data_IF_424464478073
#
_entry.id   IF_424464478073
#
_cell.length_a   1.000
_cell.length_b   1.000
_cell.length_c   1.000
_cell.angle_alpha   90.00
_cell.angle_beta   90.00
_cell.angle_gamma   90.00
#
_symmetry.space_group_name_H-M   'P 1'
#
loop_
_entity.id
_entity.type
_entity.pdbx_description
1 polymer ?
#
# COMPACT_ATOMS: atom_id res chain seq x y z
N UNK A 1 12.85 12.43 6.88
CA UNK A 1 13.10 10.79 6.95
C UNK A 1 13.15 10.20 8.55
N UNK A 2 12.39 9.39 8.34
CA UNK A 2 11.96 8.64 10.19
C UNK A 2 13.10 7.26 10.10
N UNK A 3 13.71 7.14 11.53
CA UNK A 3 14.42 6.13 12.01
C UNK A 3 13.61 4.83 11.50
N UNK A 4 14.47 3.59 11.70
CA UNK A 4 13.88 2.05 11.72
C UNK A 4 13.15 2.04 12.64
N UNK A 5 11.80 1.15 12.50
CA UNK A 5 10.75 1.32 13.71
C UNK A 5 9.87 2.37 13.93
N UNK A 6 10.17 3.65 13.23
CA UNK A 6 9.00 4.63 13.05
C UNK A 6 7.65 4.77 12.68
N UNK A 7 7.43 3.71 12.55
CA UNK A 7 5.93 3.69 11.90
C UNK A 7 5.74 3.56 10.11
N UNK A 8 6.45 3.62 9.72
CA UNK A 8 6.72 4.57 8.35
C UNK A 8 5.96 3.42 7.47
N UNK A 9 6.74 1.83 7.50
CA UNK A 9 5.33 0.97 6.99
C UNK A 9 3.94 0.54 6.87
N UNK A 10 3.90 0.86 8.79
CA UNK A 10 2.62 0.76 9.21
C UNK A 10 1.63 2.04 8.66
N UNK A 11 1.83 3.22 8.81
CA UNK A 11 1.01 4.38 8.21
C UNK A 11 0.61 4.35 6.99
N UNK A 12 1.83 3.64 6.27
CA UNK A 12 1.43 3.18 4.16
C UNK A 12 0.57 1.88 4.58
N UNK A 13 0.39 1.30 5.45
CA UNK A 13 -0.36 -0.07 5.50
C UNK A 13 -2.04 0.89 6.01
N UNK A 14 -2.16 1.48 7.29
CA UNK A 14 -3.17 2.41 7.17
C UNK A 14 -4.07 3.29 5.79
N UNK A 15 -2.86 3.94 5.09
CA UNK A 15 -3.44 4.60 4.21
C UNK A 15 -4.15 3.63 3.27
N UNK A 16 -3.02 2.75 2.53
CA UNK A 16 -3.55 1.64 1.67
C UNK A 16 -4.60 0.55 2.11
N UNK A 17 -5.67 0.72 3.23
CA UNK A 17 -6.12 -0.23 3.94
C UNK A 17 -5.81 -1.43 4.00
N UNK A 18 -4.41 -1.83 4.28
CA UNK A 18 -3.46 -3.21 4.10
C UNK A 18 -3.06 -3.62 5.76
N UNK A 19 -3.15 -4.90 5.67
CA UNK A 19 -2.93 -5.28 7.37
C UNK A 19 -3.52 -4.26 8.43
N UNK A 20 -4.54 -4.41 8.35
CA UNK A 20 -5.32 -3.92 9.66
C UNK A 20 -5.86 -4.44 10.35
N UNK A 21 -5.97 -6.12 10.51
CA UNK A 21 -6.79 -6.68 11.65
C UNK A 21 -5.59 -6.80 12.64
N UNK A 22 -4.56 -6.38 12.68
CA UNK A 22 -4.11 -6.21 13.71
C UNK A 22 -3.99 -4.34 14.68
N UNK A 23 -4.29 -4.04 14.08
CA UNK A 23 -3.98 -2.33 14.11
C UNK A 23 -5.22 -2.19 14.77
N UNK A 24 -5.41 -1.20 15.91
CA UNK A 24 -6.44 -0.09 16.19
C UNK A 24 -6.39 1.08 15.39
N UNK A 25 -7.12 1.74 14.66
CA UNK A 25 -6.97 2.95 13.66
C UNK A 25 -7.69 4.20 13.90
N UNK A 26 -7.93 5.11 14.20
CA UNK A 26 -8.91 5.63 14.42
C UNK A 26 -8.52 7.40 13.54
N UNK A 27 -9.38 8.00 13.33
CA UNK A 27 -9.35 9.26 12.49
C UNK A 27 -9.96 8.35 10.58
N UNK A 28 -9.57 9.68 9.55
CA UNK A 28 -10.07 9.50 8.64
C UNK A 28 -9.09 9.44 6.92
N UNK A 29 -9.71 8.93 6.04
CA UNK A 29 -8.80 9.06 5.03
C UNK A 29 -8.99 9.94 3.85
N UNK A 30 -9.01 11.07 3.90
CA UNK A 30 -9.63 11.50 2.53
C UNK A 30 -9.01 11.77 1.22
N UNK A 31 -9.42 11.62 0.23
CA UNK A 31 -8.76 11.92 -1.36
C UNK A 31 -9.81 12.78 -1.81
N UNK A 32 -9.11 14.19 -2.24
CA UNK A 32 -9.84 15.27 -2.46
C UNK A 32 -10.93 15.81 -1.48
N UNK A 33 -10.82 15.42 -0.83
CA UNK A 33 -11.96 15.91 0.43
C UNK A 33 -12.54 14.84 0.24
N UNK A 34 -13.02 13.87 -0.24
CA UNK A 34 -13.97 12.78 0.12
C UNK A 34 -13.41 11.32 1.31
N UNK A 35 -14.25 11.00 1.74
CA UNK A 35 -13.45 9.72 2.33
C UNK A 35 -13.98 8.28 1.47
N UNK A 36 -12.41 7.75 1.39
CA UNK A 36 -12.57 7.01 0.59
C UNK A 36 -12.85 5.40 1.09
N UNK A 37 -12.49 5.33 2.03
CA UNK A 37 -12.89 4.06 2.48
C UNK A 37 -11.59 2.78 2.27
N UNK A 38 -12.47 1.79 2.01
CA UNK A 38 -12.03 0.55 1.11
C UNK A 38 -11.81 0.95 -0.43
N UNK A 39 -12.61 1.87 -1.21
CA UNK A 39 -11.99 2.24 -2.18
C UNK A 39 -10.83 2.93 -2.29
N UNK A 40 -9.90 3.37 -1.66
CA UNK A 40 -8.28 3.76 -1.65
C UNK A 40 -7.29 2.52 -2.84
N UNK A 41 -8.14 1.80 -1.89
CA UNK A 41 -7.35 0.32 -3.16
C UNK A 41 -7.35 0.48 -4.77
N UNK A 42 -8.76 0.88 -4.88
CA UNK A 42 -8.43 1.00 -6.76
C UNK A 42 -8.07 2.70 -7.20
N UNK A 43 -8.19 3.64 -6.61
CA UNK A 43 -7.42 4.98 -6.43
C UNK A 43 -6.46 5.31 -6.32
N UNK A 44 -5.49 4.02 -6.06
CA UNK A 44 -3.93 4.29 -5.81
C UNK A 44 -3.23 3.00 -5.89
N UNK A 45 -2.02 3.14 -6.02
CA UNK A 45 -0.77 2.09 -5.99
C UNK A 45 -0.57 1.81 -5.14
N UNK A 46 0.24 1.13 -4.57
CA UNK A 46 1.03 0.50 -3.45
C UNK A 46 2.33 -0.15 -4.03
N UNK A 47 3.88 0.23 -4.08
CA UNK A 47 4.84 -0.76 -4.12
C UNK A 47 5.11 -0.89 -2.29
N UNK A 48 5.43 -2.27 -2.89
CA UNK A 48 5.99 -2.55 -1.59
C UNK A 48 7.38 -2.27 -1.46
N UNK A 49 7.66 -2.83 -0.29
CA UNK A 49 9.16 -2.23 0.56
C UNK A 49 10.06 -3.42 -0.06
N UNK A 50 10.13 -4.96 -0.38
CA UNK A 50 10.33 -6.26 -1.14
C UNK A 50 9.78 -6.14 -2.46
N UNK A 51 10.62 -6.30 -3.42
CA UNK A 51 10.07 -7.05 -4.42
C UNK A 51 9.53 -7.92 -5.00
N UNK A 52 8.61 -8.61 -5.40
CA UNK A 52 8.09 -9.66 -5.86
C UNK A 52 7.86 -9.80 -7.57
N UNK A 53 8.85 -10.13 -7.56
CA UNK A 53 9.29 -10.54 -9.55
C UNK A 53 9.58 -12.19 -9.10
N UNK A 54 9.24 -12.44 -10.58
CA UNK A 54 9.23 -14.18 -10.90
C UNK A 54 10.12 -14.27 -11.88
N UNK A 55 11.18 -14.78 -11.33
CA UNK A 55 12.78 -14.45 -11.80
C UNK A 55 12.70 -15.38 -13.56
N UNK A 56 11.84 -16.09 -14.11
CA UNK A 56 11.95 -16.32 -15.05
C UNK A 56 10.95 -16.18 -16.27
N UNK A 57 10.49 -15.25 -15.68
CA UNK A 57 9.99 -13.64 -16.57
C UNK A 57 10.60 -12.54 -17.42
N UNK A 58 10.45 -12.39 -18.28
CA UNK A 58 10.86 -10.90 -18.73
C UNK A 58 10.43 -10.12 -18.17
N UNK A 59 11.14 -8.57 -18.22
CA UNK A 59 10.20 -7.18 -17.77
C UNK A 59 8.71 -7.14 -18.21
N UNK A 60 9.14 -7.19 -19.78
CA UNK A 60 7.61 -7.36 -20.58
C UNK A 60 6.33 -8.33 -20.03
N UNK A 61 6.81 -9.46 -20.12
CA UNK A 61 5.76 -10.54 -19.32
C UNK A 61 5.29 -10.66 -17.70
N UNK A 62 6.34 -9.41 -17.42
CA UNK A 62 5.90 -9.17 -15.72
C UNK A 62 4.79 -8.32 -15.86
N UNK A 63 5.39 -6.91 -16.81
CA UNK A 63 4.11 -5.76 -16.58
C UNK A 63 2.79 -6.73 -17.54
N UNK A 64 2.64 -7.54 -18.26
CA UNK A 64 1.49 -7.75 -19.45
C UNK A 64 0.90 -8.83 -18.02
N UNK A 65 1.32 -9.65 -17.28
CA UNK A 65 0.74 -10.67 -16.32
C UNK A 65 0.76 -10.28 -14.94
N UNK A 66 1.10 -9.28 -14.19
CA UNK A 66 0.99 -8.76 -13.25
C UNK A 66 0.45 -7.41 -13.06
#
# INVERSE_FOLDING_TARGET
>A
MGASGAGKTTLLNVLTGRNLRLLNVDGEVLVNGENVGQAITRLSAYVQQDDLFIGTLTVREHLIFQ
#
